data_IF_398670880882
#
_entry.id   IF_398670880882
#
_cell.length_a   1.000
_cell.length_b   1.000
_cell.length_c   1.000
_cell.angle_alpha   90.00
_cell.angle_beta   90.00
_cell.angle_gamma   90.00
#
_symmetry.space_group_name_H-M   'P 1'
#
loop_
_entity.id
_entity.type
_entity.pdbx_description
1 polymer ?
#
# COMPACT_ATOMS: atom_id res chain seq x y z
N UNK A 1 6.68 1.44 2.01
CA UNK A 1 6.50 -0.01 2.59
C UNK A 1 7.19 -1.01 1.60
N UNK A 2 7.71 -2.01 2.09
CA UNK A 2 7.96 -3.27 1.07
C UNK A 2 6.74 -4.47 2.12
N UNK A 3 6.10 -5.04 0.94
CA UNK A 3 5.25 -6.02 0.81
C UNK A 3 5.96 -7.18 0.12
N UNK A 4 6.15 -8.02 0.58
CA UNK A 4 6.58 -9.79 0.19
C UNK A 4 5.05 -10.22 0.58
N UNK A 5 4.89 -10.95 -1.01
CA UNK A 5 3.54 -11.69 -1.35
C UNK A 5 3.30 -12.45 -2.28
N UNK A 6 2.34 -13.43 -2.36
CA UNK A 6 2.70 -14.25 -2.89
C UNK A 6 2.65 -14.62 -4.86
N UNK A 7 2.23 -15.15 -5.88
CA UNK A 7 2.01 -14.70 -7.07
C UNK A 7 1.17 -14.22 -7.29
N UNK A 8 0.25 -14.36 -6.71
CA UNK A 8 -1.20 -14.06 -6.80
C UNK A 8 -2.17 -12.77 -6.57
N UNK A 9 -1.23 -12.64 -5.76
CA UNK A 9 -1.57 -11.18 -5.12
C UNK A 9 -1.48 -9.83 -5.93
N UNK A 10 -2.86 -9.36 -5.64
CA UNK A 10 -2.67 -7.82 -6.92
C UNK A 10 -3.13 -6.49 -5.97
N UNK A 11 -2.54 -5.26 -5.93
CA UNK A 11 -3.09 -4.22 -5.19
C UNK A 11 -4.37 -3.74 -5.78
N UNK A 12 -5.14 -4.26 -7.50
CA UNK A 12 -6.28 -4.10 -6.98
C UNK A 12 -7.51 -4.96 -6.28
N UNK A 13 -6.71 -5.95 -6.25
CA UNK A 13 -8.02 -6.86 -5.73
C UNK A 13 -7.35 -6.70 -3.71
N UNK A 14 -6.80 -6.10 -3.04
CA UNK A 14 -6.31 -5.68 -2.25
C UNK A 14 -6.91 -4.80 -1.97
N UNK A 15 -7.17 -3.62 -2.97
CA UNK A 15 -8.15 -2.38 -2.76
C UNK A 15 -9.47 -2.74 -2.51
N UNK A 16 -9.58 -3.37 -3.56
CA UNK A 16 -11.28 -3.96 -3.03
C UNK A 16 -11.83 -4.54 -1.39
N UNK A 17 -10.55 -5.35 -1.41
CA UNK A 17 -11.05 -6.03 0.42
C UNK A 17 -11.08 -4.98 1.22
N UNK A 18 -9.98 -4.37 1.06
CA UNK A 18 -10.07 -3.36 2.29
C UNK A 18 -10.84 -2.57 2.18
N UNK A 19 -11.46 -1.77 1.47
CA UNK A 19 -12.38 -0.93 1.02
C UNK A 19 -13.82 -2.09 1.62
N UNK A 20 -13.93 -3.08 1.79
CA UNK A 20 -15.28 -3.82 2.07
C UNK A 20 -14.85 -4.12 3.79
N UNK A 21 -14.03 -4.05 4.15
CA UNK A 21 -13.25 -4.32 5.38
C UNK A 21 -13.31 -3.47 6.22
N UNK A 22 -14.35 -3.23 7.44
CA UNK A 22 -14.90 -2.61 8.43
C UNK A 22 -13.41 -2.00 9.18
N UNK A 23 -12.98 -3.12 9.59
CA UNK A 23 -11.72 -3.37 10.66
C UNK A 23 -10.70 -2.55 9.92
N UNK A 24 -10.12 -2.34 8.99
CA UNK A 24 -9.47 -1.76 7.55
C UNK A 24 -9.37 -0.11 8.23
N UNK A 25 -10.73 0.17 7.40
CA UNK A 25 -11.45 1.38 7.08
C UNK A 25 -11.27 1.94 8.84
N UNK A 26 -11.80 1.60 10.05
CA UNK A 26 -11.52 2.14 11.01
C UNK A 26 -9.68 2.59 11.51
N UNK A 27 -9.32 1.52 10.93
CA UNK A 27 -7.80 1.52 11.31
C UNK A 27 -7.23 2.87 9.88
N UNK A 28 -7.40 2.80 8.98
CA UNK A 28 -6.98 3.81 8.31
C UNK A 28 -7.36 4.89 8.30
N UNK A 29 -8.61 5.78 9.23
CA UNK A 29 -9.04 6.27 9.82
C UNK A 29 -8.52 7.07 10.63
N UNK A 30 -8.10 6.16 12.02
CA UNK A 30 -7.29 6.27 13.16
C UNK A 30 -5.60 6.90 12.45
N UNK A 31 -5.16 5.95 11.68
CA UNK A 31 -3.69 6.57 11.22
C UNK A 31 -3.80 7.54 10.07
N UNK A 32 -4.54 7.87 9.42
CA UNK A 32 -4.78 9.43 8.58
C UNK A 32 -4.38 10.32 9.88
N UNK A 33 -4.56 10.17 11.01
CA UNK A 33 -4.28 11.61 12.36
C UNK A 33 -3.00 11.44 12.62
N UNK A 34 -2.10 10.78 11.95
CA UNK A 34 -0.70 10.28 12.59
C UNK A 34 0.35 11.06 11.12
N UNK A 35 -0.39 10.35 9.71
CA UNK A 35 0.14 10.18 8.43
C UNK A 35 0.59 11.62 7.38
N UNK A 36 1.34 12.01 7.18
CA UNK A 36 1.28 13.59 6.26
C UNK A 36 1.27 12.71 4.80
N UNK A 37 0.43 13.08 4.11
CA UNK A 37 -0.17 12.88 2.49
C UNK A 37 1.23 13.54 1.89
N UNK A 38 2.01 12.77 0.87
CA UNK A 38 3.07 12.89 0.18
C UNK A 38 1.83 14.09 -1.03
N UNK A 39 2.89 15.30 -0.96
CA UNK A 39 2.14 16.34 -1.96
C UNK A 39 1.62 15.90 -3.06
N UNK A 40 2.89 15.22 -4.19
CA UNK A 40 2.30 14.80 -5.43
C UNK A 40 1.51 13.36 -5.64
N UNK A 41 1.12 12.89 -4.26
CA UNK A 41 0.04 11.90 -4.51
C UNK A 41 -1.47 11.91 -5.09
N UNK A 42 -1.98 11.23 -5.77
CA UNK A 42 -3.32 11.74 -6.52
C UNK A 42 -4.63 11.65 -5.09
N UNK A 43 -5.17 12.10 -5.81
CA UNK A 43 -6.43 12.88 -4.36
C UNK A 43 -6.90 11.07 -4.01
N UNK A 44 -6.70 11.14 -2.79
CA UNK A 44 -6.94 9.91 -2.46
C UNK A 44 -6.16 8.85 -1.99
N UNK A 45 -5.06 8.34 -2.52
CA UNK A 45 -3.44 7.95 -2.26
C UNK A 45 -2.81 8.35 -1.31
N UNK A 46 -2.57 7.33 -0.37
CA UNK A 46 -1.65 7.88 0.98
C UNK A 46 -0.36 7.13 0.33
N UNK A 47 0.16 6.30 -0.16
CA UNK A 47 0.95 5.90 -0.96
C UNK A 47 1.10 5.76 -2.34
N UNK A 48 2.35 6.01 -2.97
CA UNK A 48 3.09 6.05 -4.04
C UNK A 48 3.71 4.81 -4.39
N UNK A 49 3.52 4.27 -5.48
CA UNK A 49 4.01 2.38 -6.00
C UNK A 49 5.23 3.52 -6.39
N UNK A 50 6.16 2.86 -5.68
CA UNK A 50 7.73 2.62 -5.95
C UNK A 50 8.15 1.41 -7.17
N UNK A 51 9.23 1.68 -8.23
CA UNK A 51 10.04 0.53 -8.76
C UNK A 51 10.82 -0.10 -8.17
N UNK A 52 10.92 -1.14 -7.89
CA UNK A 52 11.71 -1.82 -7.00
C UNK A 52 13.18 -1.37 -8.31
N UNK A 53 14.19 -1.26 -7.97
CA UNK A 53 15.36 -0.99 -8.48
C UNK A 53 16.84 -2.22 -8.83
N UNK A 54 16.73 -2.37 -7.38
CA UNK A 54 17.22 -3.59 -6.96
C UNK A 54 17.19 -4.41 -6.09
N UNK A 55 17.72 -5.56 -5.93
CA UNK A 55 17.38 -6.59 -5.32
C UNK A 55 18.96 -7.79 -4.72
N UNK A 56 19.44 -7.94 -4.13
CA UNK A 56 20.43 -8.57 -4.21
C UNK A 56 20.18 -9.81 -3.78
N UNK A 57 19.34 -10.46 -3.86
CA UNK A 57 18.81 -12.20 -3.51
C UNK A 57 18.72 -12.60 -5.54
N UNK A 58 18.54 -11.49 -6.66
CA UNK A 58 18.76 -11.75 -7.28
C UNK A 58 19.85 -12.19 -8.14
N UNK A 59 21.13 -11.97 -7.63
CA UNK A 59 22.73 -12.04 -7.75
C UNK A 59 23.22 -13.31 -7.07
N UNK A 60 22.31 -14.24 -6.26
CA UNK A 60 23.01 -14.69 -5.29
C UNK A 60 22.63 -16.75 -5.82
#
# INVERSE_FOLDING_TARGET
>A
MIVDAEDHFSLEKKAIMDTQNKKVQEWERLMDTFQQKPEFSKNGEKWILMNKIFDLSEYE
#
